data_IF_879876746691
#
_entry.id   IF_879876746691
#
_cell.length_a   1.000
_cell.length_b   1.000
_cell.length_c   1.000
_cell.angle_alpha   90.00
_cell.angle_beta   90.00
_cell.angle_gamma   90.00
#
_symmetry.space_group_name_H-M   'P 1'
#
loop_
_entity.id
_entity.type
_entity.pdbx_description
1 polymer ?
#
# COMPACT_ATOMS: atom_id res chain seq x y z
N UNK A 1 22.49 29.95 26.89
CA UNK A 1 21.88 29.53 25.82
C UNK A 1 21.93 28.75 24.64
N UNK A 2 22.26 27.69 24.91
CA UNK A 2 22.95 26.44 23.61
C UNK A 2 21.36 26.96 22.78
N UNK A 3 21.52 27.28 21.72
CA UNK A 3 20.52 27.16 20.60
C UNK A 3 20.81 25.89 19.79
N UNK A 4 19.73 24.59 20.20
CA UNK A 4 19.23 23.82 19.36
C UNK A 4 19.24 24.32 18.13
N UNK A 5 20.68 23.38 17.51
CA UNK A 5 20.11 23.61 15.56
C UNK A 5 18.80 21.93 15.29
N UNK A 6 17.77 22.98 15.76
CA UNK A 6 16.79 22.30 14.86
C UNK A 6 17.13 21.83 13.49
N UNK A 7 16.97 20.53 13.63
CA UNK A 7 17.57 18.96 12.45
C UNK A 7 16.28 19.75 11.11
N UNK A 8 16.94 19.39 9.89
CA UNK A 8 15.80 19.89 8.69
C UNK A 8 14.62 18.76 9.10
N UNK A 9 13.64 19.43 8.05
CA UNK A 9 12.30 18.57 8.26
C UNK A 9 12.91 16.80 7.80
N UNK A 10 13.69 17.00 7.01
CA UNK A 10 14.29 15.76 6.48
C UNK A 10 15.65 14.70 7.51
N UNK A 11 16.04 15.58 8.32
CA UNK A 11 16.64 14.83 9.14
C UNK A 11 15.66 14.04 10.41
N UNK A 12 14.82 15.06 10.61
CA UNK A 12 13.37 14.64 11.44
C UNK A 12 12.83 13.58 11.04
N UNK A 13 12.30 13.62 10.43
CA UNK A 13 12.37 11.95 9.07
C UNK A 13 12.86 10.92 9.39
N UNK A 14 14.20 10.96 8.60
CA UNK A 14 15.32 9.95 8.93
C UNK A 14 15.02 9.57 10.00
N UNK A 15 15.32 10.14 11.44
CA UNK A 15 15.22 9.93 12.67
C UNK A 15 14.24 8.99 13.03
N UNK A 16 12.83 9.39 12.44
CA UNK A 16 11.40 8.71 12.81
C UNK A 16 11.37 7.45 12.47
N UNK A 17 11.87 7.02 10.82
CA UNK A 17 11.79 5.91 10.11
C UNK A 17 12.71 4.88 11.44
N UNK A 18 14.14 5.46 11.69
CA UNK A 18 15.01 4.91 12.42
C UNK A 18 14.63 4.32 13.64
N UNK A 19 13.88 5.06 14.27
CA UNK A 19 13.30 5.17 15.24
C UNK A 19 12.16 3.57 15.22
N UNK A 20 11.57 3.79 14.15
CA UNK A 20 10.42 2.70 13.84
C UNK A 20 11.16 1.49 13.30
N UNK A 21 12.41 1.47 12.58
CA UNK A 21 12.99 0.27 12.64
C UNK A 21 14.11 -0.52 13.68
N UNK A 22 14.27 0.15 14.70
CA UNK A 22 14.78 -0.17 16.02
C UNK A 22 13.59 -0.90 16.80
N UNK A 23 12.68 -0.35 17.13
CA UNK A 23 11.20 -0.79 17.67
C UNK A 23 10.83 -2.38 16.85
N UNK A 24 11.33 -2.42 16.04
CA UNK A 24 10.59 -3.92 15.16
C UNK A 24 9.76 -3.61 14.21
N UNK A 25 9.92 -2.14 12.86
CA UNK A 25 9.53 -1.94 12.03
C UNK A 25 10.03 -2.88 10.89
N UNK A 26 9.13 -3.71 9.99
CA UNK A 26 10.06 -4.62 9.09
C UNK A 26 8.88 -4.81 8.28
N UNK A 27 9.44 -4.42 6.73
CA UNK A 27 8.61 -5.34 5.76
C UNK A 27 8.56 -6.73 5.65
N UNK A 28 7.41 -7.26 5.66
CA UNK A 28 6.93 -8.74 5.44
C UNK A 28 7.83 -9.09 4.40
N UNK A 29 8.60 -10.68 4.72
CA UNK A 29 9.29 -11.07 3.47
C UNK A 29 8.93 -11.19 2.35
N UNK A 30 9.79 -10.95 1.49
CA UNK A 30 9.47 -10.98 0.10
C UNK A 30 8.99 -9.86 -0.44
N UNK A 31 8.52 -8.81 0.57
CA UNK A 31 7.89 -7.93 -0.53
C UNK A 31 8.82 -6.59 -0.56
N UNK A 32 9.92 -6.55 -0.33
CA UNK A 32 10.77 -5.65 -0.96
C UNK A 32 11.44 -6.29 -1.92
N UNK A 33 11.38 -7.53 -2.37
CA UNK A 33 12.29 -8.09 -3.85
C UNK A 33 11.02 -7.81 -4.81
N UNK A 34 9.67 -8.20 -4.39
CA UNK A 34 8.58 -8.24 -4.81
C UNK A 34 8.29 -6.47 -5.42
N UNK A 35 8.13 -5.91 -4.63
CA UNK A 35 8.28 -4.80 -5.46
C UNK A 35 9.58 -4.10 -6.32
N UNK A 36 10.57 -4.13 -5.96
CA UNK A 36 11.75 -4.31 -6.95
C UNK A 36 11.98 -4.75 -8.02
N UNK A 37 11.09 -6.02 -8.10
CA UNK A 37 10.74 -6.92 -9.43
C UNK A 37 9.95 -6.44 -9.93
N UNK A 38 9.08 -5.73 -9.74
CA UNK A 38 7.29 -5.69 -10.31
C UNK A 38 7.15 -5.48 -11.63
N UNK A 39 6.44 -6.70 -12.29
CA UNK A 39 6.79 -6.31 -13.88
C UNK A 39 5.44 -5.37 -14.19
N UNK A 40 4.56 -5.36 -12.92
CA UNK A 40 2.99 -4.06 -12.90
C UNK A 40 3.67 -2.93 -12.46
N UNK A 41 3.44 -2.00 -12.98
CA UNK A 41 3.16 -0.55 -12.70
C UNK A 41 2.78 -0.54 -10.81
N UNK A 42 3.22 -0.31 -9.94
CA UNK A 42 3.33 0.28 -8.67
C UNK A 42 2.44 1.11 -8.37
N UNK A 43 1.30 1.38 -7.43
CA UNK A 43 1.22 2.59 -6.88
C UNK A 43 0.53 2.16 -5.21
N UNK A 44 0.89 2.93 -4.63
CA UNK A 44 0.70 2.95 -2.95
C UNK A 44 -0.37 4.16 -2.08
N UNK A 45 -1.52 3.62 -1.78
CA UNK A 45 -2.56 3.90 -1.27
C UNK A 45 -2.50 4.03 0.45
N UNK A 46 -2.09 5.01 1.15
CA UNK A 46 -2.15 4.51 2.31
C UNK A 46 -2.76 6.10 3.21
N UNK A 47 -2.84 5.74 4.58
CA UNK A 47 -3.26 7.03 5.40
C UNK A 47 -1.81 7.40 6.39
N UNK A 48 -0.62 7.24 5.68
CA UNK A 48 0.60 7.70 6.52
C UNK A 48 1.07 8.97 5.36
N UNK A 49 1.63 9.40 6.03
CA UNK A 49 2.29 10.91 4.83
C UNK A 49 3.02 10.25 4.04
N UNK A 50 2.79 10.69 2.55
CA UNK A 50 3.78 10.45 1.48
C UNK A 50 4.76 10.03 1.25
N UNK A 51 5.68 11.06 1.81
CA UNK A 51 7.15 11.46 2.26
C UNK A 51 7.30 10.44 3.04
N UNK A 52 6.51 9.77 4.24
CA UNK A 52 7.13 8.99 5.13
C UNK A 52 6.88 7.39 4.39
N UNK A 53 6.02 7.40 4.11
CA UNK A 53 6.06 6.13 2.89
C UNK A 53 6.90 5.86 2.35
N UNK A 54 7.22 7.21 1.18
CA UNK A 54 8.48 7.27 0.40
C UNK A 54 9.79 6.78 1.05
N UNK A 55 10.47 7.43 2.28
CA UNK A 55 11.02 7.13 3.31
C UNK A 55 11.36 5.62 4.27
N UNK A 56 10.08 4.84 3.66
CA UNK A 56 10.30 3.31 4.12
C UNK A 56 10.41 2.75 3.54
N UNK A 57 9.66 2.69 1.93
CA UNK A 57 10.01 1.82 1.21
C UNK A 57 11.06 2.32 0.52
N UNK A 58 12.39 3.46 0.26
CA UNK A 58 13.54 3.46 0.05
C UNK A 58 14.31 2.96 1.33
N UNK A 59 14.33 3.21 2.94
CA UNK A 59 14.94 2.34 3.91
C UNK A 59 14.93 0.93 3.73
N UNK A 60 13.65 0.65 3.69
CA UNK A 60 13.82 -0.87 4.25
C UNK A 60 13.02 -1.72 2.69
N UNK A 61 12.75 -1.30 1.44
CA UNK A 61 12.81 -2.02 0.31
C UNK A 61 14.36 -1.94 -0.70
N UNK A 62 14.54 -0.49 -0.44
CA UNK A 62 15.35 -0.36 -1.43
C UNK A 62 15.00 0.12 -2.59
N UNK A 63 13.57 0.36 -2.55
CA UNK A 63 12.94 1.09 -3.94
C UNK A 63 12.58 2.42 -3.66
N UNK A 64 12.44 2.79 -5.28
CA UNK A 64 11.88 4.06 -5.17
C UNK A 64 10.75 4.24 -6.18
N UNK A 65 9.39 4.40 -5.73
CA UNK A 65 7.97 4.49 -6.63
C UNK A 65 8.11 6.27 -6.82
N UNK A 66 7.95 6.50 -7.65
CA UNK A 66 7.59 7.67 -8.22
C UNK A 66 6.76 8.68 -6.89
N UNK A 67 7.09 10.33 -6.56
CA UNK A 67 5.81 10.76 -6.02
C UNK A 67 4.58 10.81 -6.29
N UNK A 68 4.38 10.91 -7.73
CA UNK A 68 3.13 10.71 -7.84
C UNK A 68 2.18 9.71 -7.88
N UNK A 69 3.10 8.60 -7.60
CA UNK A 69 2.45 7.07 -7.72
C UNK A 69 2.10 6.80 -5.94
N UNK A 70 2.20 7.99 -4.64
CA UNK A 70 1.87 7.33 -3.73
C UNK A 70 1.00 8.37 -3.26
N UNK A 71 -0.26 7.97 -3.38
CA UNK A 71 -1.04 8.60 -2.52
C UNK A 71 -0.98 8.11 -1.01
N UNK A 72 -1.13 9.47 -0.31
CA UNK A 72 -0.54 9.12 1.45
C UNK A 72 -2.10 10.46 1.93
N UNK A 73 -1.99 10.75 3.32
CA UNK A 73 -2.66 11.32 3.83
C UNK A 73 -2.78 12.66 3.21
N UNK A 74 -4.23 12.88 3.14
CA UNK A 74 -4.69 14.07 2.31
C UNK A 74 -4.50 14.19 0.37
N UNK A 75 -5.03 12.84 0.24
CA UNK A 75 -5.22 12.32 -1.17
C UNK A 75 -6.55 11.98 -0.96
N UNK A 76 -7.45 11.94 0.02
CA UNK A 76 -8.72 11.67 -0.07
C UNK A 76 -9.02 10.18 0.06
N UNK A 77 -10.34 9.90 0.32
CA UNK A 77 -10.66 8.44 0.48
C UNK A 77 -9.93 7.11 -0.10
N UNK A 78 -9.76 6.09 -0.26
CA UNK A 78 -8.91 5.46 -1.16
C UNK A 78 -10.05 4.96 -2.06
N UNK A 79 -11.52 4.89 -1.76
CA UNK A 79 -12.00 4.48 -3.21
C UNK A 79 -12.19 5.49 -4.11
N UNK A 80 -12.10 6.91 -4.10
CA UNK A 80 -12.10 8.00 -4.86
C UNK A 80 -10.39 7.84 -5.86
N UNK A 81 -9.24 7.79 -4.86
CA UNK A 81 -7.94 7.26 -5.26
C UNK A 81 -8.16 6.40 -6.31
N UNK A 82 -8.55 5.20 -6.06
CA UNK A 82 -8.95 3.95 -7.15
C UNK A 82 -9.97 5.09 -8.25
N UNK A 83 -10.74 5.47 -8.13
CA UNK A 83 -11.27 5.67 -9.24
C UNK A 83 -10.83 7.14 -9.98
N UNK A 84 -9.82 7.61 -9.48
CA UNK A 84 -9.15 8.51 -9.97
C UNK A 84 -8.34 7.52 -10.63
N UNK A 85 -7.61 6.59 -10.28
CA UNK A 85 -6.52 5.55 -10.95
C UNK A 85 -6.91 4.96 -11.91
N UNK A 86 -8.43 4.94 -12.35
CA UNK A 86 -8.51 3.96 -13.53
C UNK A 86 -8.88 4.95 -14.40
N UNK A 87 -9.17 6.29 -14.13
CA UNK A 87 -9.46 6.94 -15.46
C UNK A 87 -8.37 7.43 -15.95
N UNK A 88 -7.12 7.17 -15.86
CA UNK A 88 -5.95 7.57 -16.01
C UNK A 88 -6.12 6.90 -17.78
N UNK A 89 -5.18 7.79 -18.66
CA UNK A 89 -5.01 7.49 -19.91
C UNK A 89 -4.17 6.04 -20.09
N UNK A 90 -3.23 6.34 -19.57
CA UNK A 90 -2.14 4.67 -19.47
C UNK A 90 -2.66 3.72 -18.83
N UNK A 91 -3.79 3.55 -18.15
CA UNK A 91 -4.48 2.40 -17.39
C UNK A 91 -5.65 1.97 -18.07
N UNK A 92 -6.45 2.49 -19.40
CA UNK A 92 -7.06 2.24 -20.22
C UNK A 92 -7.02 0.78 -20.71
N UNK A 93 -7.81 -0.35 -20.78
CA UNK A 93 -7.59 -1.44 -21.34
C UNK A 93 -6.78 -2.63 -20.15
N UNK A 94 -6.05 -2.19 -18.94
CA UNK A 94 -5.66 -3.04 -17.98
C UNK A 94 -6.59 -3.52 -17.10
N UNK A 95 -6.07 -4.47 -16.49
CA UNK A 95 -6.51 -5.11 -15.59
C UNK A 95 -6.27 -4.67 -14.30
N UNK A 96 -7.12 -3.64 -13.82
CA UNK A 96 -6.14 -3.17 -12.27
C UNK A 96 -6.46 -4.26 -11.08
N UNK A 97 -5.59 -3.84 -10.06
CA UNK A 97 -5.59 -4.71 -8.65
C UNK A 97 -4.90 -4.19 -7.85
N UNK A 98 -5.98 -4.16 -6.48
CA UNK A 98 -6.14 -3.46 -5.17
C UNK A 98 -6.09 -4.96 -4.40
N UNK A 99 -4.61 -4.87 -3.66
CA UNK A 99 -4.31 -5.23 -2.59
C UNK A 99 -4.36 -5.14 -0.94
N UNK A 100 -4.78 -5.13 -0.10
CA UNK A 100 -5.54 -4.79 1.17
C UNK A 100 -5.88 -5.64 2.31
N UNK A 101 -5.20 -5.32 3.03
CA UNK A 101 -5.21 -6.46 4.26
C UNK A 101 -6.60 -5.97 5.56
N UNK A 102 -7.49 -4.51 5.11
CA UNK A 102 -8.58 -3.83 6.00
C UNK A 102 -9.65 -4.57 5.15
N UNK A 103 -10.35 -5.49 5.64
CA UNK A 103 -11.59 -6.01 4.67
C UNK A 103 -12.87 -5.15 4.50
N UNK A 104 -12.82 -4.18 5.67
CA UNK A 104 -13.99 -3.14 5.68
C UNK A 104 -13.30 -1.63 4.79
N UNK A 105 -11.79 -1.69 4.66
CA UNK A 105 -12.31 -1.17 2.99
C UNK A 105 -12.12 -2.25 1.67
N UNK A 106 -11.93 -2.56 1.61
CA UNK A 106 -12.51 -3.70 0.58
C UNK A 106 -13.98 -3.17 0.17
N UNK A 107 -15.03 -4.13 1.09
CA UNK A 107 -16.21 -3.32 1.10
C UNK A 107 -16.99 -2.17 0.97
N UNK A 108 -15.85 -1.17 0.96
CA UNK A 108 -16.02 -0.06 0.69
C UNK A 108 -15.93 0.05 -0.95
N UNK A 109 -15.00 -0.55 -1.12
CA UNK A 109 -14.97 -0.53 -3.12
C UNK A 109 -15.65 -1.14 -3.73
N UNK A 110 -16.86 -2.75 -2.85
CA UNK A 110 -17.84 -3.42 -3.40
C UNK A 110 -18.66 -2.74 -3.56
N UNK A 111 -18.75 -1.66 -2.67
CA UNK A 111 -20.19 -0.39 -2.59
C UNK A 111 -20.37 0.00 -3.96
N UNK A 112 -19.38 0.76 -4.57
CA UNK A 112 -19.04 1.33 -5.77
C UNK A 112 -18.91 0.24 -6.95
N UNK A 113 -19.86 0.88 -8.13
CA UNK A 113 -19.81 0.16 -9.18
C UNK A 113 -19.03 0.30 -9.92
N UNK A 114 -19.12 1.48 -10.34
CA UNK A 114 -17.71 2.04 -11.09
C UNK A 114 -16.35 1.71 -11.14
N UNK A 115 -16.34 0.51 -9.63
CA UNK A 115 -14.77 0.00 -9.12
C UNK A 115 -14.90 -1.58 -9.55
N UNK A 116 -16.37 -1.88 -10.13
CA UNK A 116 -16.06 -3.58 -10.89
C UNK A 116 -15.16 -4.00 -11.37
N UNK A 117 -14.43 -3.35 -12.29
CA UNK A 117 -13.06 -3.88 -12.92
C UNK A 117 -12.61 -4.26 -12.20
N UNK A 118 -11.73 -4.35 -10.89
CA UNK A 118 -10.94 -3.89 -10.22
C UNK A 118 -11.05 -5.57 -9.77
N UNK A 119 -9.75 -6.27 -9.68
CA UNK A 119 -9.57 -7.36 -8.97
C UNK A 119 -9.18 -6.97 -7.38
N UNK A 120 -9.87 -7.63 -6.91
CA UNK A 120 -9.76 -7.38 -4.88
C UNK A 120 -9.31 -8.46 -3.73
N UNK A 121 -8.19 -8.09 -3.41
CA UNK A 121 -7.58 -8.99 -2.65
C UNK A 121 -7.13 -8.49 -1.75
N UNK A 122 -7.36 -9.74 -0.21
CA UNK A 122 -7.74 -9.53 1.29
C UNK A 122 -6.21 -9.99 1.11
N UNK A 123 -4.97 -10.09 1.81
CA UNK A 123 -4.41 -10.07 2.08
C UNK A 123 -4.45 -10.98 3.58
N UNK A 124 -3.83 -12.02 4.04
CA UNK A 124 -3.95 -12.93 4.67
C UNK A 124 -3.41 -12.60 6.10
N UNK A 125 -2.36 -11.86 5.82
CA UNK A 125 -1.29 -10.97 6.64
C UNK A 125 -1.24 -9.61 6.81
N UNK A 126 -1.12 -9.33 7.55
CA UNK A 126 -0.93 -7.69 8.17
C UNK A 126 -1.67 -7.57 9.49
N UNK A 127 -3.11 -6.62 9.58
CA UNK A 127 -3.76 -6.31 10.90
C UNK A 127 -5.37 -7.07 10.90
N UNK A 128 -5.54 -8.03 9.88
CA UNK A 128 -6.82 -8.55 9.82
C UNK A 128 -6.95 -9.70 10.68
N UNK A 129 -8.29 -10.00 11.51
CA UNK A 129 -8.25 -11.41 12.16
C UNK A 129 -8.92 -12.47 11.50
N UNK A 130 -8.80 -13.53 12.47
CA UNK A 130 -9.43 -15.02 11.57
C UNK A 130 -10.60 -14.71 11.31
N UNK A 131 -11.47 -14.36 11.94
CA UNK A 131 -12.98 -13.62 11.57
C UNK A 131 -13.16 -13.23 10.41
N UNK A 132 -11.90 -12.14 9.75
CA UNK A 132 -12.54 -10.98 8.85
C UNK A 132 -11.82 -11.64 7.29
N UNK A 133 -10.83 -13.03 7.98
CA UNK A 133 -10.64 -13.42 6.36
C UNK A 133 -11.65 -14.80 6.30
N UNK A 134 -12.27 -15.08 7.34
CA UNK A 134 -13.09 -16.08 7.21
C UNK A 134 -14.63 -15.82 6.63
N UNK A 135 -14.91 -14.10 6.86
CA UNK A 135 -15.50 -13.62 5.96
C UNK A 135 -15.21 -13.22 5.02
N UNK A 136 -14.22 -12.57 4.56
CA UNK A 136 -13.70 -12.35 3.14
C UNK A 136 -13.98 -13.27 2.24
N UNK A 137 -13.46 -14.69 2.70
CA UNK A 137 -13.61 -16.10 2.06
C UNK A 137 -15.41 -16.06 1.42
N UNK A 138 -16.48 -15.85 2.22
CA UNK A 138 -17.57 -15.72 1.91
C UNK A 138 -18.10 -14.92 0.71
N UNK A 139 -17.00 -13.84 0.56
CA UNK A 139 -17.83 -12.56 -0.55
C UNK A 139 -16.95 -12.92 -1.78
N UNK A 140 -17.77 -13.47 -2.73
CA UNK A 140 -17.46 -13.90 -4.53
C UNK A 140 -16.11 -12.85 -4.63
N UNK A 141 -16.47 -11.55 -4.65
CA UNK A 141 -15.84 -10.03 -5.19
C UNK A 141 -13.90 -10.33 -4.59
N UNK A 142 -13.98 -10.72 -3.70
CA UNK A 142 -12.63 -10.84 -2.75
C UNK A 142 -12.09 -12.00 -3.31
N UNK A 143 -10.97 -12.02 -3.22
CA UNK A 143 -9.56 -13.26 -2.95
C UNK A 143 -8.58 -12.80 -2.24
N UNK A 144 -8.76 -14.22 -1.32
CA UNK A 144 -7.65 -14.17 -0.26
C UNK A 144 -6.36 -14.43 -0.88
N UNK A 145 -4.98 -13.73 -0.67
CA UNK A 145 -3.90 -13.66 -0.82
C UNK A 145 -2.99 -14.05 0.15
N UNK A 146 -2.23 -15.40 0.11
CA UNK A 146 -1.24 -15.02 0.86
C UNK A 146 0.49 -14.36 0.54
N UNK A 147 0.73 -13.97 1.37
CA UNK A 147 2.01 -13.35 1.32
C UNK A 147 3.22 -14.22 0.38
N UNK A 148 3.72 -15.43 0.00
CA UNK A 148 3.91 -15.67 -0.86
C UNK A 148 3.56 -15.76 -2.43
N UNK A 149 2.02 -16.01 -2.72
CA UNK A 149 1.95 -15.58 -3.91
C UNK A 149 1.50 -14.02 -4.32
N UNK A 150 1.53 -13.52 -3.03
CA UNK A 150 1.80 -11.90 -3.51
C UNK A 150 2.86 -11.44 -4.04
N UNK A 151 4.45 -12.27 -3.74
CA UNK A 151 5.43 -11.48 -3.84
C UNK A 151 6.08 -12.18 -5.14
N UNK A 152 5.28 -13.85 -5.49
CA UNK A 152 5.13 -14.02 -7.09
C UNK A 152 4.17 -13.46 -8.02
N UNK A 153 3.17 -13.03 -7.38
CA UNK A 153 2.30 -12.35 -8.65
C UNK A 153 2.74 -10.92 -8.40
N UNK A 154 3.81 -10.25 -8.19
CA UNK A 154 4.27 -9.11 -8.74
C UNK A 154 5.49 -9.08 -9.61
N UNK A 155 6.27 -10.15 -10.11
CA UNK A 155 7.54 -10.51 -10.36
C UNK A 155 6.54 -10.86 -11.46
#
# INVERSE_FOLDING_TARGET
MKKETGGTGKDKLDTSVDRLYQVGLRLYPGVPDALKFASSTIYIVTTKQSRFADALLRKLAGVTIPPERIFGLGSGPKVEVLKQLQKKPEHQGLKLHFVEDRLATLKNVIKEPELDGWNLYLGDWGYNTQKEREEAATIPRIRILELPDFSKKLK
#
